data_IF_959938726127
#
_entry.id   IF_959938726127
#
_cell.length_a   1.000
_cell.length_b   1.000
_cell.length_c   1.000
_cell.angle_alpha   90.00
_cell.angle_beta   90.00
_cell.angle_gamma   90.00
#
_symmetry.space_group_name_H-M   'P 1'
#
loop_
_entity.id
_entity.type
_entity.pdbx_description
1 polymer ?
#
# COMPACT_ATOMS: atom_id res chain seq x y z
N UNK A 1 10.02 -18.79 36.13
CA UNK A 1 8.98 -18.55 34.60
C UNK A 1 7.45 -18.99 34.48
N UNK A 2 6.91 -19.54 35.32
CA UNK A 2 5.34 -19.87 35.56
C UNK A 2 4.59 -18.24 35.69
N UNK A 3 5.19 -17.69 36.64
CA UNK A 3 4.49 -16.35 37.23
C UNK A 3 3.81 -15.44 35.50
N UNK A 4 5.25 -15.15 35.04
CA UNK A 4 5.70 -14.69 33.60
C UNK A 4 4.47 -15.01 32.72
N UNK A 5 4.17 -16.60 32.52
CA UNK A 5 3.40 -17.19 31.15
C UNK A 5 1.90 -16.75 31.93
N UNK A 6 1.96 -17.22 33.47
CA UNK A 6 0.17 -16.68 33.53
C UNK A 6 0.09 -15.20 33.46
N UNK A 7 0.98 -14.28 33.80
CA UNK A 7 0.70 -12.57 33.31
C UNK A 7 0.37 -12.71 32.02
N UNK A 8 1.56 -12.71 30.82
CA UNK A 8 1.22 -12.99 29.77
C UNK A 8 -0.08 -13.74 28.80
N UNK A 9 -0.48 -14.85 29.17
CA UNK A 9 -1.77 -15.08 29.15
C UNK A 9 -3.01 -14.45 29.62
N UNK A 10 -3.26 -14.30 31.04
CA UNK A 10 -3.79 -13.34 31.52
C UNK A 10 -4.14 -11.57 30.26
N UNK A 11 -3.00 -11.46 30.12
CA UNK A 11 -3.11 -10.06 29.04
C UNK A 11 -3.01 -10.34 27.86
N UNK A 12 -3.33 -11.72 27.32
CA UNK A 12 -3.04 -12.36 25.82
C UNK A 12 -2.01 -11.80 25.07
N UNK A 13 -0.86 -11.83 25.70
CA UNK A 13 0.37 -11.33 24.94
C UNK A 13 0.86 -12.85 24.21
N UNK A 14 0.66 -12.88 23.05
CA UNK A 14 1.29 -14.10 22.70
C UNK A 14 2.26 -14.12 21.53
N UNK A 15 3.41 -13.94 21.69
CA UNK A 15 4.75 -13.80 20.83
C UNK A 15 4.26 -15.01 19.35
N UNK A 16 3.88 -14.66 18.59
CA UNK A 16 3.33 -14.99 17.42
C UNK A 16 4.01 -14.97 16.26
N UNK A 17 4.72 -15.57 15.83
CA UNK A 17 4.92 -15.26 14.15
C UNK A 17 3.60 -15.03 13.13
N UNK A 18 3.11 -15.79 13.36
CA UNK A 18 1.31 -15.52 13.03
C UNK A 18 0.59 -14.55 13.08
N UNK A 19 0.96 -14.17 14.38
CA UNK A 19 -0.02 -12.96 14.97
C UNK A 19 0.21 -11.63 14.62
N UNK A 20 1.24 -11.57 14.85
CA UNK A 20 2.04 -10.37 14.23
C UNK A 20 2.62 -10.29 12.97
N UNK A 21 3.24 -10.91 11.92
CA UNK A 21 3.27 -11.27 10.55
C UNK A 21 1.94 -11.50 9.33
N UNK A 22 0.89 -12.13 9.93
CA UNK A 22 -0.22 -12.16 9.42
C UNK A 22 -1.43 -11.62 9.60
N UNK A 23 -1.97 -11.74 10.74
CA UNK A 23 -3.01 -11.36 11.44
C UNK A 23 -3.04 -10.10 11.56
N UNK A 24 -1.86 -9.22 12.16
CA UNK A 24 -1.71 -7.79 12.24
C UNK A 24 -1.60 -7.17 10.72
N UNK A 25 -0.82 -7.57 10.02
CA UNK A 25 -0.57 -7.61 8.66
C UNK A 25 -1.77 -7.04 7.72
N UNK A 26 -2.38 -8.67 8.01
CA UNK A 26 -4.05 -8.38 7.06
C UNK A 26 -4.41 -7.32 7.46
N UNK A 27 -4.89 -6.76 8.46
CA UNK A 27 -5.69 -6.02 9.47
C UNK A 27 -4.70 -4.32 9.34
N UNK A 28 -3.57 -4.44 9.08
CA UNK A 28 -3.22 -3.26 8.73
C UNK A 28 -3.33 -2.82 7.34
N UNK A 29 -3.56 -3.67 6.01
CA UNK A 29 -4.13 -3.67 5.35
C UNK A 29 -5.46 -2.97 4.87
N UNK A 30 -6.40 -3.53 5.77
CA UNK A 30 -7.80 -3.26 6.14
C UNK A 30 -7.92 -1.59 6.42
N UNK A 31 -7.03 -1.47 7.74
CA UNK A 31 -6.95 -0.24 8.05
C UNK A 31 -6.43 1.18 6.52
N UNK A 32 -5.81 0.92 6.43
CA UNK A 32 -5.17 1.35 4.84
C UNK A 32 -6.04 1.41 3.76
N UNK A 33 -6.78 0.71 3.31
CA UNK A 33 -7.91 0.20 2.47
C UNK A 33 -9.23 1.51 2.62
N UNK A 34 -9.20 1.11 4.20
CA UNK A 34 -10.53 2.08 4.55
C UNK A 34 -9.94 3.55 4.49
N UNK A 35 -8.61 3.85 4.76
CA UNK A 35 -8.14 5.12 4.96
C UNK A 35 -7.19 5.91 3.67
N UNK A 36 -6.31 5.22 3.68
CA UNK A 36 -5.55 6.04 1.87
C UNK A 36 -6.29 5.92 0.84
N UNK A 37 -6.70 4.33 0.36
CA UNK A 37 -7.24 4.19 -0.95
C UNK A 37 -8.71 4.89 -1.21
N UNK A 38 -9.50 5.20 -0.30
CA UNK A 38 -10.53 5.77 -0.05
C UNK A 38 -10.55 7.06 -0.28
N UNK A 39 -9.63 7.27 0.51
CA UNK A 39 -9.25 9.18 0.13
C UNK A 39 -8.80 9.44 -1.14
N UNK A 40 -8.01 8.64 -1.53
CA UNK A 40 -7.48 8.74 -2.77
C UNK A 40 -8.61 8.79 -4.40
N UNK A 41 -9.39 7.90 -4.14
CA UNK A 41 -10.43 7.73 -4.71
C UNK A 41 -11.32 9.14 -4.92
N UNK A 42 -11.11 9.39 -3.99
CA UNK A 42 -12.72 10.81 -3.45
C UNK A 42 -11.95 12.00 -4.04
N UNK A 43 -10.48 11.78 -3.94
CA UNK A 43 -9.68 13.20 -4.33
C UNK A 43 -9.46 12.98 -5.78
N UNK A 44 -9.32 11.85 -6.06
CA UNK A 44 -9.07 11.66 -7.93
C UNK A 44 -10.35 11.64 -8.46
N UNK A 45 -11.59 11.16 -8.14
CA UNK A 45 -12.87 11.51 -8.54
C UNK A 45 -13.21 13.13 -8.48
N UNK A 46 -12.72 13.80 -7.63
CA UNK A 46 -13.07 15.26 -7.54
C UNK A 46 -12.64 15.82 -8.07
N UNK A 47 -11.44 15.79 -8.75
CA UNK A 47 -10.29 16.08 -9.11
C UNK A 47 -10.96 15.88 -11.14
N UNK A 48 -11.09 15.14 -11.54
CA UNK A 48 -11.35 14.53 -13.08
C UNK A 48 -12.80 15.27 -12.92
N UNK A 49 -13.85 14.95 -12.35
CA UNK A 49 -14.90 15.40 -12.44
C UNK A 49 -15.36 16.62 -12.20
N UNK A 50 -14.16 17.73 -11.67
CA UNK A 50 -14.55 18.84 -11.44
C UNK A 50 -15.60 18.62 -10.19
N UNK A 51 -15.83 18.03 -9.38
CA UNK A 51 -16.66 18.00 -8.14
C UNK A 51 -16.46 19.39 -7.34
N UNK A 52 -17.05 20.01 -7.01
CA UNK A 52 -16.90 20.86 -5.96
C UNK A 52 -16.80 20.75 -4.77
N UNK A 53 -17.77 19.91 -4.40
CA UNK A 53 -17.51 18.96 -3.10
C UNK A 53 -16.99 18.43 -2.49
N UNK A 54 -16.26 17.64 -3.40
CA UNK A 54 -15.53 16.65 -3.02
C UNK A 54 -13.98 17.49 -3.02
N UNK A 55 -13.72 18.54 -3.99
CA UNK A 55 -12.40 19.39 -4.05
C UNK A 55 -12.78 20.54 -2.65
N UNK A 56 -13.74 20.61 -2.26
CA UNK A 56 -13.85 21.68 -1.23
C UNK A 56 -12.79 21.81 -0.20
N UNK A 57 -12.32 22.66 0.41
CA UNK A 57 -11.57 22.40 1.78
C UNK A 57 -12.25 22.65 2.99
N UNK A 58 -12.50 21.51 4.01
CA UNK A 58 -13.61 20.93 4.96
C UNK A 58 -13.34 21.22 5.90
N UNK A 59 -11.77 21.34 6.16
CA UNK A 59 -10.96 21.12 7.48
C UNK A 59 -9.81 22.06 7.07
N UNK A 60 -9.57 23.11 7.82
CA UNK A 60 -8.15 24.12 7.87
C UNK A 60 -7.07 23.68 9.12
N UNK A 61 -6.23 23.07 9.56
CA UNK A 61 -5.43 23.29 10.62
C UNK A 61 -4.22 23.57 10.35
N UNK A 62 -3.98 24.58 11.56
CA UNK A 62 -3.07 25.73 11.51
C UNK A 62 -3.42 27.11 11.28
N UNK A 63 -2.80 27.70 11.28
CA UNK A 63 -2.80 29.53 10.74
C UNK A 63 -1.45 30.18 10.12
N UNK A 64 -2.50 31.28 9.23
CA UNK A 64 -0.94 31.87 8.31
C UNK A 64 -0.82 31.18 7.40
N UNK A 65 0.80 31.00 6.89
CA UNK A 65 1.24 30.00 5.87
C UNK A 65 1.71 28.96 6.02
N UNK A 66 1.72 28.36 7.40
CA UNK A 66 2.05 26.92 7.71
C UNK A 66 0.42 26.26 7.49
N UNK A 67 -0.42 26.95 7.84
CA UNK A 67 -2.01 25.80 7.22
C UNK A 67 -2.41 25.17 6.24
N UNK A 68 -2.61 23.33 6.79
CA UNK A 68 -2.76 22.73 6.11
C UNK A 68 -4.26 22.50 5.60
N UNK A 69 -4.48 22.29 4.55
CA UNK A 69 -5.76 22.43 4.44
C UNK A 69 -6.09 21.11 3.37
N UNK A 70 -7.28 20.67 4.08
CA UNK A 70 -8.07 18.99 4.11
C UNK A 70 -9.50 19.12 3.17
N UNK A 71 -9.16 17.98 1.84
CA UNK A 71 -10.96 17.86 1.72
C UNK A 71 -11.30 16.83 1.97
N UNK A 72 -12.04 15.45 1.67
CA UNK A 72 -12.61 15.15 2.80
C UNK A 72 -11.58 13.68 2.33
N UNK A 73 -10.95 13.72 0.93
CA UNK A 73 -10.48 12.90 0.54
C UNK A 73 -8.65 13.01 1.54
N UNK A 74 -8.30 13.98 1.76
CA UNK A 74 -6.93 14.78 2.28
C UNK A 74 -7.31 14.27 3.66
N UNK A 75 -8.19 14.38 4.06
CA UNK A 75 -8.46 13.93 5.36
C UNK A 75 -8.02 12.23 5.89
N UNK A 76 -9.31 11.60 4.96
CA UNK A 76 -8.86 10.18 4.94
C UNK A 76 -7.37 9.77 4.35
N UNK A 77 -6.92 10.16 3.82
CA UNK A 77 -5.56 9.94 3.65
C UNK A 77 -4.60 10.37 4.74
N UNK A 78 -4.99 11.58 5.22
CA UNK A 78 -3.82 12.11 6.84
C UNK A 78 -4.23 10.71 7.75
N UNK A 79 -5.52 9.74 7.66
CA UNK A 79 -5.59 9.44 8.54
C UNK A 79 -5.15 8.17 8.67
N UNK A 80 -4.36 7.37 7.38
CA UNK A 80 -3.67 6.63 7.43
C UNK A 80 -2.89 5.50 8.52
N UNK A 81 -1.62 6.59 8.72
CA UNK A 81 -1.11 5.73 10.10
C UNK A 81 -2.12 5.33 11.25
N UNK A 82 -3.05 6.63 11.70
CA UNK A 82 -4.21 5.81 13.05
C UNK A 82 -5.15 4.68 12.34
N UNK A 83 -5.61 4.83 11.06
CA UNK A 83 -6.72 3.67 10.48
C UNK A 83 -5.57 2.44 10.62
N UNK A 84 -4.67 2.75 10.20
CA UNK A 84 -3.13 1.14 10.31
C UNK A 84 -3.44 0.74 11.87
N UNK A 85 -2.88 1.68 12.41
CA UNK A 85 -2.63 1.88 14.19
C UNK A 85 -3.33 0.56 14.81
N UNK A 86 -4.71 1.38 14.42
CA UNK A 86 -6.08 0.81 15.32
C UNK A 86 -6.46 -1.10 14.69
N UNK A 87 -6.65 -0.55 13.70
CA UNK A 87 -6.21 -2.34 12.96
C UNK A 87 -5.85 -3.41 13.94
N UNK A 88 -4.31 -2.67 13.56
CA UNK A 88 -3.65 -3.84 14.16
C UNK A 88 -3.79 -4.05 15.92
N UNK A 89 -4.12 -2.83 16.45
CA UNK A 89 -4.45 -3.12 18.00
C UNK A 89 -5.50 -3.72 17.87
N UNK A 90 -6.96 -4.01 17.01
CA UNK A 90 -7.86 -4.64 17.03
C UNK A 90 -7.28 -6.33 16.73
N UNK A 91 -6.36 -6.51 15.77
CA UNK A 91 -6.22 -7.79 15.37
C UNK A 91 -5.20 -8.55 16.97
N UNK A 92 -4.71 -7.82 17.69
CA UNK A 92 -4.23 -8.50 18.52
C UNK A 92 -5.25 -8.24 19.75
N UNK A 93 -6.11 -8.16 19.91
CA UNK A 93 -7.28 -8.10 21.12
C UNK A 93 -6.68 -6.95 22.12
N UNK A 94 -6.17 -5.88 21.77
CA UNK A 94 -5.48 -4.89 22.54
C UNK A 94 -7.08 -4.39 23.11
N UNK A 95 -7.07 -4.03 24.55
CA UNK A 95 -8.31 -3.32 25.35
C UNK A 95 -8.71 -1.80 25.02
N UNK A 96 -9.97 -1.58 24.73
CA UNK A 96 -10.33 -0.13 24.67
C UNK A 96 -9.42 1.21 24.65
N UNK A 97 -8.80 0.97 25.55
CA UNK A 97 -8.15 2.27 25.67
C UNK A 97 -6.27 2.18 25.37
N UNK A 98 -6.30 1.32 25.00
CA UNK A 98 -5.06 0.73 24.36
C UNK A 98 -5.22 1.58 22.58
N UNK A 99 -6.39 0.26 22.50
CA UNK A 99 -6.29 0.84 21.07
C UNK A 99 -6.68 2.27 20.48
N UNK A 100 -7.42 2.92 21.38
CA UNK A 100 -7.84 4.67 21.07
C UNK A 100 -6.25 5.29 21.60
N UNK A 101 -5.62 4.79 22.63
CA UNK A 101 -4.42 5.38 22.46
C UNK A 101 -2.99 5.23 20.93
N UNK A 102 -3.30 4.25 20.34
CA UNK A 102 -2.74 4.00 18.79
C UNK A 102 -2.99 4.86 17.89
N UNK A 103 -4.09 5.76 18.15
CA UNK A 103 -4.57 6.94 17.31
C UNK A 103 -3.26 7.94 17.28
N UNK A 104 -2.62 8.11 17.94
CA UNK A 104 -1.67 9.63 18.52
C UNK A 104 -0.30 8.94 17.75
N UNK A 105 -0.60 7.38 18.35
CA UNK A 105 0.93 6.87 17.92
C UNK A 105 1.06 6.19 16.13
N UNK A 106 -0.11 6.12 16.00
CA UNK A 106 -0.22 5.90 14.24
C UNK A 106 0.18 6.94 13.27
N UNK A 107 -0.57 8.10 13.82
CA UNK A 107 -0.41 9.41 13.11
C UNK A 107 1.22 9.60 12.89
N UNK A 108 1.74 9.64 14.31
CA UNK A 108 2.91 10.20 14.49
C UNK A 108 4.54 9.08 13.63
N UNK A 109 4.09 7.77 14.12
CA UNK A 109 4.94 7.05 13.41
C UNK A 109 4.71 7.19 11.56
N UNK A 110 3.58 7.65 11.29
CA UNK A 110 3.37 7.12 9.44
C UNK A 110 4.40 8.68 9.30
N UNK A 111 4.01 9.72 9.34
CA UNK A 111 4.33 10.69 9.11
C UNK A 111 6.07 10.94 9.34
N UNK A 112 6.73 10.52 10.35
CA UNK A 112 7.63 10.55 10.33
C UNK A 112 8.98 9.21 9.85
N UNK A 113 8.00 8.03 9.29
CA UNK A 113 8.63 7.51 8.50
C UNK A 113 8.47 7.62 7.10
N UNK A 114 7.81 8.35 6.74
CA UNK A 114 7.73 8.80 5.28
C UNK A 114 7.39 7.77 4.51
N UNK A 115 7.93 7.67 3.40
CA UNK A 115 7.69 6.52 2.24
C UNK A 115 7.78 4.83 3.06
N UNK A 116 8.87 4.64 3.98
CA UNK A 116 8.42 3.75 5.22
C UNK A 116 7.51 3.72 5.65
N UNK A 117 6.29 4.47 6.33
CA UNK A 117 5.33 4.89 7.43
C UNK A 117 4.41 3.85 7.82
N UNK A 118 4.17 3.15 6.83
CA UNK A 118 3.24 2.10 6.72
C UNK A 118 3.83 0.61 7.56
N UNK A 119 5.03 0.51 7.37
CA UNK A 119 5.89 -0.66 7.81
C UNK A 119 6.70 -0.13 9.17
N UNK A 120 6.91 1.40 9.14
CA UNK A 120 6.58 1.72 11.20
C UNK A 120 6.14 1.66 11.42
N UNK A 121 4.38 1.54 11.15
CA UNK A 121 3.55 1.78 12.04
C UNK A 121 3.30 0.40 12.52
N UNK A 122 3.10 -0.63 11.53
CA UNK A 122 3.61 -2.12 12.03
C UNK A 122 4.16 -2.32 13.34
N UNK A 123 5.86 -1.78 13.66
CA UNK A 123 6.01 -2.88 14.41
C UNK A 123 5.61 -1.71 15.28
N UNK A 124 5.66 -0.59 15.52
CA UNK A 124 5.26 0.16 16.62
C UNK A 124 4.05 -0.06 16.81
N UNK A 125 3.17 -0.17 15.92
CA UNK A 125 2.04 -0.50 17.04
C UNK A 125 1.93 -1.48 17.58
N UNK A 126 2.69 -2.63 17.21
CA UNK A 126 2.26 -4.23 17.52
C UNK A 126 3.11 -4.29 19.15
N UNK A 127 4.20 -3.42 18.93
CA UNK A 127 4.76 -3.08 20.57
C UNK A 127 4.29 -2.16 21.06
N UNK A 128 3.87 -1.31 21.11
CA UNK A 128 2.68 0.10 22.10
C UNK A 128 1.45 -1.16 22.26
N UNK A 129 0.93 -1.39 21.48
CA UNK A 129 -0.06 -2.66 22.06
C UNK A 129 0.21 -3.57 22.77
N UNK A 130 1.26 -4.36 22.74
CA UNK A 130 1.60 -5.44 23.89
C UNK A 130 1.89 -4.99 25.09
N UNK A 131 2.87 -3.51 25.30
CA UNK A 131 2.87 -3.05 26.23
C UNK A 131 1.65 -2.47 26.78
N UNK A 132 0.80 -1.89 26.13
CA UNK A 132 -0.28 -1.57 26.62
C UNK A 132 -1.16 -2.44 27.35
N UNK A 133 -1.12 -3.38 26.56
CA UNK A 133 -1.80 -4.67 26.98
C UNK A 133 -1.14 -5.26 28.14
N UNK A 134 -0.26 -4.82 28.61
CA UNK A 134 0.75 -5.32 29.75
C UNK A 134 0.27 -3.97 30.93
N UNK A 135 0.03 -3.06 30.80
CA UNK A 135 -0.34 -2.07 32.02
C UNK A 135 -1.72 -1.99 32.06
N UNK A 136 -2.58 -2.29 31.21
CA UNK A 136 -3.83 -2.26 31.16
C UNK A 136 -4.48 -2.87 32.55
N UNK A 137 -5.53 -2.20 32.97
CA UNK A 137 -5.92 -3.01 34.66
C UNK A 137 -5.21 -3.33 35.52
N UNK A 138 -3.96 -2.99 35.72
CA UNK A 138 -2.65 -3.23 36.45
C UNK A 138 -2.74 -2.18 37.98
N UNK A 139 -3.61 -1.03 37.46
CA UNK A 139 -3.58 0.18 39.01
C UNK A 139 -5.11 0.43 39.30
N UNK A 140 -4.98 0.71 40.20
CA UNK A 140 -6.46 2.14 40.02
C UNK A 140 -7.14 3.16 39.62
N UNK A 141 -5.67 3.71 38.77
CA UNK A 141 -6.10 4.48 37.60
C UNK A 141 -5.73 4.52 36.23
N UNK A 142 -6.62 3.35 36.28
CA UNK A 142 -6.00 2.91 34.44
C UNK A 142 -6.63 3.74 33.52
N UNK A 143 -7.23 4.56 33.54
CA UNK A 143 -7.79 5.68 32.65
C UNK A 143 -6.86 6.54 31.94
N UNK A 144 -5.83 6.45 33.28
CA UNK A 144 -4.74 7.57 32.78
C UNK A 144 -3.39 7.05 32.67
N UNK A 145 -3.16 6.24 33.37
CA UNK A 145 -1.84 5.22 32.81
C UNK A 145 -1.67 4.33 31.58
N UNK A 146 -2.42 3.71 31.55
CA UNK A 146 -2.69 2.75 30.67
C UNK A 146 -2.85 3.76 28.99
N UNK A 147 -3.10 4.62 28.77
CA UNK A 147 -3.11 5.21 28.04
C UNK A 147 -1.68 6.10 27.54
N UNK A 148 -1.24 6.99 28.83
CA UNK A 148 0.07 7.68 28.71
C UNK A 148 1.08 6.85 28.40
N UNK A 149 1.43 5.43 28.87
CA UNK A 149 2.11 4.44 28.65
C UNK A 149 2.22 4.31 27.19
N UNK A 150 1.03 4.27 26.42
CA UNK A 150 1.35 3.25 25.59
C UNK A 150 1.39 4.17 24.57
N UNK A 151 0.94 5.72 24.83
CA UNK A 151 1.50 6.83 23.71
C UNK A 151 2.74 7.18 23.75
N UNK A 152 3.29 7.12 25.11
CA UNK A 152 4.44 7.47 25.15
C UNK A 152 5.55 6.48 24.61
N UNK A 153 5.49 5.06 25.37
CA UNK A 153 6.48 3.98 24.47
C UNK A 153 5.76 4.15 23.02
N UNK A 154 4.80 4.13 22.61
CA UNK A 154 4.46 3.85 20.89
C UNK A 154 5.59 5.26 20.25
N UNK A 155 5.05 6.66 20.81
CA UNK A 155 6.31 7.95 20.12
C UNK A 155 7.50 7.62 20.47
N UNK A 156 7.76 7.10 21.77
CA UNK A 156 9.51 7.05 21.91
C UNK A 156 9.72 5.96 20.96
N UNK A 157 8.95 4.56 20.95
CA UNK A 157 9.33 3.65 20.05
C UNK A 157 9.64 4.47 18.45
N UNK A 158 8.90 5.22 18.22
CA UNK A 158 8.51 5.55 16.83
C UNK A 158 9.76 6.28 16.38
N UNK A 159 10.37 7.50 17.33
CA UNK A 159 11.14 7.87 17.11
C UNK A 159 12.40 7.45 17.30
N UNK A 160 12.85 6.24 17.58
CA UNK A 160 13.85 5.80 17.21
C UNK A 160 14.19 4.69 15.95
N UNK A 161 12.64 4.36 15.61
CA UNK A 161 12.76 3.34 14.46
C UNK A 161 12.27 3.72 13.12
N UNK A 162 11.09 4.89 12.97
CA UNK A 162 10.64 5.62 11.85
C UNK A 162 11.65 5.68 10.98
N UNK A 163 12.62 6.68 11.16
CA UNK A 163 13.64 7.13 10.58
C UNK A 163 15.16 5.98 9.77
N UNK A 164 15.22 5.13 10.16
CA UNK A 164 15.75 3.81 9.59
C UNK A 164 14.51 3.24 8.79
N UNK A 165 14.03 3.33 9.14
CA UNK A 165 12.86 2.40 8.33
C UNK A 165 12.25 3.04 7.34
N UNK A 166 12.42 4.66 7.26
CA UNK A 166 12.14 5.57 5.81
C UNK A 166 13.06 5.64 5.01
N UNK A 167 14.47 5.33 6.02
CA UNK A 167 15.78 5.32 4.78
C UNK A 167 15.81 3.93 3.74
N UNK A 168 15.44 2.56 4.60
CA UNK A 168 15.58 1.50 3.86
C UNK A 168 14.44 1.29 2.88
N UNK A 169 13.00 2.12 2.84
CA UNK A 169 12.40 2.71 2.08
C UNK A 169 12.90 3.00 0.91
N UNK A 170 13.68 4.48 0.91
CA UNK A 170 14.38 5.23 -0.24
C UNK A 170 15.32 4.93 -0.50
N UNK A 171 15.94 3.41 0.19
CA UNK A 171 16.89 2.93 -0.69
C UNK A 171 16.46 2.33 -2.29
N UNK A 172 14.47 1.97 -1.90
CA UNK A 172 14.38 1.16 -2.84
C UNK A 172 13.96 2.32 -4.11
N UNK A 173 13.94 3.31 -3.87
CA UNK A 173 14.41 4.89 -4.32
C UNK A 173 15.48 4.55 -5.17
N UNK A 174 16.55 4.69 -4.51
CA UNK A 174 17.43 4.77 -5.17
C UNK A 174 17.86 3.49 -6.79
N UNK A 175 17.38 2.47 -6.25
CA UNK A 175 17.57 1.42 -6.95
C UNK A 175 16.75 1.46 -8.25
N UNK A 176 15.46 2.02 -8.29
CA UNK A 176 14.57 2.76 -9.02
C UNK A 176 15.14 4.09 -10.00
N UNK A 177 15.72 4.81 -9.84
CA UNK A 177 17.01 5.82 -10.03
C UNK A 177 17.63 5.11 -11.18
N UNK A 178 18.58 4.46 -10.57
CA UNK A 178 19.76 3.63 -11.49
C UNK A 178 19.20 2.83 -12.59
N UNK A 179 17.56 2.05 -12.40
CA UNK A 179 17.32 1.37 -13.28
C UNK A 179 16.78 2.31 -14.32
N UNK A 180 16.38 3.55 -14.31
CA UNK A 180 15.77 4.99 -15.38
C UNK A 180 16.71 5.20 -16.13
N UNK A 181 18.38 4.92 -15.73
CA UNK A 181 19.67 4.82 -17.19
C UNK A 181 19.37 3.59 -17.99
N UNK A 182 19.05 2.68 -17.78
CA UNK A 182 19.03 1.94 -18.38
C UNK A 182 18.21 1.79 -20.14
N UNK A 183 18.42 0.70 -20.73
CA UNK A 183 17.65 0.94 -21.95
C UNK A 183 16.33 0.66 -21.82
N UNK A 184 15.39 1.09 -22.56
CA UNK A 184 14.03 0.74 -22.26
C UNK A 184 13.50 -0.10 -21.70
N UNK A 185 13.69 -1.84 -22.40
CA UNK A 185 14.09 -3.14 -22.04
C UNK A 185 14.20 -3.57 -20.30
N UNK A 186 15.10 -3.05 -20.41
CA UNK A 186 15.65 -3.55 -18.96
C UNK A 186 15.12 -2.70 -17.57
N UNK A 187 15.19 -1.85 -18.06
CA UNK A 187 14.45 -0.59 -17.63
C UNK A 187 12.87 -0.83 -17.16
N UNK A 188 12.13 -1.38 -18.00
CA UNK A 188 10.56 -2.00 -18.43
C UNK A 188 10.79 -2.92 -17.10
N UNK A 189 11.34 -3.89 -17.49
CA UNK A 189 11.92 -5.16 -16.33
C UNK A 189 12.14 -4.70 -14.46
N UNK A 190 12.72 -4.06 -14.83
CA UNK A 190 13.17 -3.95 -13.22
C UNK A 190 12.25 -2.89 -12.59
N UNK A 191 12.14 -1.38 -13.16
CA UNK A 191 11.21 -0.97 -12.35
C UNK A 191 9.60 -1.43 -12.51
N UNK A 192 9.30 -1.84 -13.29
CA UNK A 192 7.55 -2.80 -13.50
C UNK A 192 7.86 -3.87 -11.91
N UNK A 193 9.09 -4.46 -12.02
CA UNK A 193 9.50 -5.11 -10.57
C UNK A 193 9.20 -4.69 -9.13
N UNK A 194 10.04 -3.71 -9.53
CA UNK A 194 10.72 -3.18 -8.13
C UNK A 194 9.10 -2.49 -7.37
N UNK A 195 8.74 -1.96 -8.42
CA UNK A 195 7.42 -0.99 -8.12
C UNK A 195 6.27 -1.59 -7.68
N UNK A 196 5.95 -2.78 -8.66
CA UNK A 196 5.20 -3.83 -8.03
C UNK A 196 5.17 -4.43 -6.69
N UNK A 197 6.10 -5.20 -6.61
CA UNK A 197 6.41 -5.44 -5.11
C UNK A 197 6.56 -4.69 -4.04
N UNK A 198 6.82 -2.86 -4.29
CA UNK A 198 7.00 -2.16 -3.47
C UNK A 198 5.42 -2.25 -3.20
N UNK A 199 4.34 -2.14 -3.96
CA UNK A 199 2.91 -1.88 -4.13
C UNK A 199 2.44 -2.71 -2.97
N UNK A 200 3.08 -4.02 -2.90
CA UNK A 200 2.72 -5.18 -2.36
C UNK A 200 3.11 -5.70 -1.08
N UNK A 201 4.78 -5.00 -0.74
CA UNK A 201 5.05 -4.62 0.64
C UNK A 201 4.27 -3.39 1.64
N UNK A 202 4.67 -3.53 2.78
CA UNK A 202 3.92 -2.24 3.92
C UNK A 202 4.70 -1.29 3.70
N UNK A 203 4.91 -0.59 2.37
CA UNK A 203 5.75 0.29 2.26
C UNK A 203 5.08 1.54 1.32
N UNK A 204 5.52 2.40 1.04
CA UNK A 204 4.10 3.58 0.33
C UNK A 204 4.61 3.46 -0.97
N UNK A 205 4.70 2.66 -2.17
CA UNK A 205 5.33 2.53 -3.60
C UNK A 205 4.57 4.13 -3.89
N UNK A 206 3.61 4.82 -3.97
CA UNK A 206 3.29 6.33 -4.60
C UNK A 206 3.65 7.24 -3.67
N UNK A 207 4.36 7.13 -2.60
CA UNK A 207 5.12 8.06 -1.98
C UNK A 207 6.51 8.25 -2.64
N UNK A 208 7.08 7.07 -2.70
CA UNK A 208 8.49 6.75 -2.98
C UNK A 208 8.24 7.36 -5.21
N UNK A 209 7.44 6.82 -5.73
CA UNK A 209 7.17 7.73 -6.67
C UNK A 209 7.10 9.03 -7.00
N UNK A 210 6.20 9.82 -6.06
CA UNK A 210 6.18 10.85 -6.12
C UNK A 210 7.59 11.70 -5.35
N UNK A 211 8.16 11.52 -4.54
CA UNK A 211 9.84 12.07 -4.21
C UNK A 211 10.65 11.72 -5.14
N UNK A 212 10.45 10.50 -5.89
CA UNK A 212 11.64 10.59 -7.02
C UNK A 212 11.00 11.03 -8.59
N UNK A 213 10.19 11.94 -8.17
CA UNK A 213 9.26 12.50 -9.43
C UNK A 213 8.86 11.52 -10.69
N UNK A 214 8.53 10.41 -10.43
CA UNK A 214 8.77 9.02 -11.11
C UNK A 214 7.91 9.42 -12.45
N UNK A 215 8.09 10.09 -13.54
CA UNK A 215 6.93 10.06 -14.54
C UNK A 215 7.58 9.45 -15.72
N UNK A 216 6.92 9.77 -16.96
CA UNK A 216 7.87 9.26 -18.32
C UNK A 216 7.34 7.74 -18.71
N UNK A 217 8.45 7.18 -19.59
CA UNK A 217 8.34 5.73 -19.55
C UNK A 217 8.82 5.08 -18.65
N UNK A 218 9.33 5.24 -17.74
CA UNK A 218 10.03 4.78 -16.55
C UNK A 218 8.61 4.49 -15.49
N UNK A 219 7.73 5.93 -15.37
CA UNK A 219 6.39 5.63 -14.83
C UNK A 219 5.28 5.32 -15.36
N UNK A 220 5.02 4.64 -16.89
CA UNK A 220 4.36 3.54 -17.80
C UNK A 220 4.62 2.25 -16.49
N UNK A 221 6.09 1.98 -17.24
CA UNK A 221 6.46 1.02 -16.66
C UNK A 221 6.45 0.43 -14.60
N UNK A 222 6.35 1.52 -14.01
CA UNK A 222 5.95 1.46 -12.70
C UNK A 222 4.45 1.09 -13.05
N UNK A 223 3.24 1.76 -13.47
CA UNK A 223 1.91 1.31 -13.37
C UNK A 223 1.70 -0.01 -14.18
N UNK A 224 2.38 -0.50 -14.83
CA UNK A 224 2.31 -1.79 -16.01
C UNK A 224 2.53 -2.67 -13.95
N UNK A 225 3.61 -2.64 -13.61
CA UNK A 225 4.37 -3.61 -12.43
C UNK A 225 2.94 -3.63 -11.63
N UNK A 226 2.59 -2.36 -11.11
CA UNK A 226 1.78 -2.18 -10.12
C UNK A 226 0.36 -2.85 -10.56
N UNK A 227 0.08 -2.89 -11.60
CA UNK A 227 -1.30 -3.70 -12.16
C UNK A 227 -1.28 -4.97 -12.30
N UNK A 228 0.32 -5.19 -12.64
CA UNK A 228 0.82 -6.75 -12.34
C UNK A 228 0.33 -7.90 -10.93
N UNK A 229 0.77 -6.91 -9.90
CA UNK A 229 0.08 -7.45 -9.02
C UNK A 229 -0.94 -7.41 -8.39
N UNK A 230 -1.70 -6.19 -8.85
CA UNK A 230 -3.07 -5.55 -8.27
C UNK A 230 -3.97 -6.83 -9.25
N UNK A 231 -4.31 -6.87 -10.36
CA UNK A 231 -5.20 -7.43 -11.06
C UNK A 231 -4.51 -8.96 -11.29
N UNK A 232 -3.48 -9.45 -11.38
CA UNK A 232 -2.72 -10.74 -10.97
C UNK A 232 -3.24 -11.15 -9.90
N UNK A 233 -2.80 -10.80 -8.70
CA UNK A 233 -3.96 -11.46 -7.38
C UNK A 233 -5.38 -11.33 -7.19
N UNK A 234 -5.52 -10.79 -8.11
CA UNK A 234 -7.17 -10.33 -7.89
C UNK A 234 -8.00 -11.93 -8.96
N UNK A 235 -7.19 -11.73 -10.16
CA UNK A 235 -7.63 -13.07 -11.14
C UNK A 235 -6.91 -13.90 -10.33
N UNK A 236 -6.07 -14.26 -9.97
CA UNK A 236 -5.39 -15.61 -8.93
C UNK A 236 -6.24 -16.16 -8.50
N UNK A 237 -6.94 -15.23 -7.14
CA UNK A 237 -7.51 -15.48 -6.01
C UNK A 237 -8.98 -15.62 -6.61
N UNK A 238 -9.55 -15.78 -7.52
CA UNK A 238 -10.82 -15.44 -7.83
C UNK A 238 -11.22 -16.59 -7.40
N UNK A 239 -10.48 -17.78 -7.26
CA UNK A 239 -11.76 -19.17 -7.11
C UNK A 239 -12.05 -19.29 -5.23
N UNK A 240 -10.62 -18.38 -5.10
CA UNK A 240 -10.95 -18.35 -2.97
C UNK A 240 -12.21 -17.02 -2.70
N UNK A 241 -11.65 -16.33 -3.32
CA UNK A 241 -12.42 -14.79 -2.79
C UNK A 241 -13.57 -14.02 -3.81
N UNK A 242 -13.82 -15.18 -4.76
CA UNK A 242 -14.93 -14.33 -6.02
C UNK A 242 -14.99 -12.87 -6.14
N UNK A 243 -16.24 -12.28 -6.37
CA UNK A 243 -15.99 -11.09 -6.98
C UNK A 243 -15.87 -9.92 -5.94
N UNK A 244 -15.99 -10.07 -4.52
CA UNK A 244 -15.53 -9.56 -3.30
C UNK A 244 -13.94 -9.20 -3.19
N UNK A 245 -13.23 -10.68 -3.42
CA UNK A 245 -11.94 -10.33 -3.52
C UNK A 245 -11.14 -9.81 -4.57
N UNK A 246 -12.04 -10.04 -6.25
CA UNK A 246 -11.72 -9.12 -7.14
C UNK A 246 -11.64 -7.96 -7.28
N UNK A 247 -12.56 -7.41 -6.57
CA UNK A 247 -12.79 -6.01 -6.05
C UNK A 247 -11.80 -5.39 -5.66
N UNK A 248 -11.90 -5.98 -4.73
CA UNK A 248 -11.09 -5.67 -3.55
C UNK A 248 -9.50 -5.45 -3.34
N UNK A 249 -9.26 -6.66 -4.21
CA UNK A 249 -7.52 -6.15 -4.81
C UNK A 249 -6.92 -5.80 -5.96
N UNK A 250 -8.20 -5.99 -7.03
CA UNK A 250 -8.12 -5.40 -8.42
C UNK A 250 -8.27 -4.02 -8.62
N UNK A 251 -9.31 -3.13 -7.63
CA UNK A 251 -9.54 -1.66 -6.84
C UNK A 251 -8.35 -1.35 -5.88
N UNK A 252 -8.47 -2.11 -5.04
CA UNK A 252 -7.55 -1.95 -3.88
C UNK A 252 -6.14 -2.39 -3.80
N UNK A 253 -5.17 -2.24 -2.74
CA UNK A 253 -3.88 -2.41 -2.81
C UNK A 253 -3.88 -4.35 -2.78
N UNK A 254 -3.12 -4.62 -3.31
CA UNK A 254 -2.66 -6.29 -3.47
C UNK A 254 -1.34 -6.47 -2.00
N UNK A 255 -1.43 -5.43 -1.12
CA UNK A 255 -0.89 -5.69 0.06
C UNK A 255 -1.67 -6.80 0.84
N UNK A 256 -3.19 -7.16 0.82
CA UNK A 256 -4.28 -7.34 1.33
C UNK A 256 -3.68 -8.85 0.98
N UNK A 257 -2.88 -9.25 0.57
CA UNK A 257 -2.24 -10.91 0.14
C UNK A 257 -1.14 -11.10 0.98
N UNK A 258 -0.40 -9.85 2.03
CA UNK A 258 0.82 -10.02 2.49
C UNK A 258 0.62 -11.12 3.51
N UNK A 259 -0.60 -11.18 4.35
CA UNK A 259 -0.71 -12.45 5.01
C UNK A 259 -0.27 -13.92 4.32
N UNK A 260 -0.56 -13.72 3.15
CA UNK A 260 -0.83 -15.25 2.70
C UNK A 260 0.25 -15.31 2.00
N UNK A 261 1.29 -14.55 1.63
CA UNK A 261 3.01 -14.50 0.98
C UNK A 261 3.69 -14.85 2.35
N UNK A 262 3.20 -14.21 3.10
CA UNK A 262 3.97 -14.76 4.89
C UNK A 262 3.91 -15.85 4.63
N UNK A 263 2.90 -17.02 4.24
CA UNK A 263 2.58 -18.33 4.70
C UNK A 263 3.17 -18.81 3.95
N UNK A 264 3.00 -18.86 2.45
CA UNK A 264 3.42 -19.04 1.50
C UNK A 264 3.91 -17.98 0.31
N UNK A 265 5.36 -17.90 0.21
CA UNK A 265 6.17 -16.71 -0.80
C UNK A 265 5.86 -17.16 -2.19
N UNK A 266 5.42 -18.27 -2.46
CA UNK A 266 5.38 -18.91 -4.26
C UNK A 266 4.27 -17.84 -4.15
N UNK A 267 3.72 -17.95 -3.87
CA UNK A 267 1.80 -16.89 -4.31
C UNK A 267 2.25 -15.90 -4.87
N UNK A 268 3.43 -15.47 -4.45
CA UNK A 268 3.81 -13.95 -5.27
C UNK A 268 5.02 -14.42 -6.40
N UNK A 269 5.23 -15.52 -6.98
CA UNK A 269 6.33 -15.87 -7.93
C UNK A 269 4.91 -15.43 -9.51
N UNK A 270 3.36 -15.54 -9.48
CA UNK A 270 3.07 -15.17 -10.54
C UNK A 270 2.61 -14.04 -11.30
N UNK A 271 2.54 -13.16 -10.39
CA UNK A 271 2.13 -11.42 -9.84
C UNK A 271 3.39 -10.79 -10.73
N UNK A 272 4.74 -11.29 -9.99
CA UNK A 272 6.03 -11.14 -10.09
C UNK A 272 6.63 -11.18 -11.16
N UNK A 273 6.49 -12.18 -11.92
CA UNK A 273 6.62 -12.95 -13.18
C UNK A 273 6.13 -12.05 -14.20
N UNK A 274 4.76 -11.61 -14.23
CA UNK A 274 3.99 -11.02 -15.09
C UNK A 274 4.42 -9.51 -15.09
N UNK A 275 4.89 -8.87 -13.98
CA UNK A 275 5.15 -7.37 -13.69
C UNK A 275 6.76 -7.49 -14.37
N UNK A 276 7.05 -8.32 -14.55
CA UNK A 276 9.02 -8.44 -15.41
C UNK A 276 8.24 -8.54 -16.99
N UNK A 277 7.04 -9.24 -17.55
CA UNK A 277 6.77 -9.23 -18.15
C UNK A 277 6.52 -7.84 -19.42
N UNK A 278 4.92 -7.38 -18.63
CA UNK A 278 4.40 -6.29 -18.73
C UNK A 278 5.05 -5.00 -18.87
N UNK A 279 6.10 -4.72 -18.05
CA UNK A 279 6.83 -3.45 -18.32
C UNK A 279 7.59 -3.48 -19.26
N UNK A 280 8.26 -4.46 -20.01
CA UNK A 280 9.19 -3.98 -21.20
C UNK A 280 7.84 -4.11 -22.24
N UNK A 281 6.28 -4.68 -22.25
CA UNK A 281 5.49 -4.50 -23.16
C UNK A 281 5.13 -3.17 -22.77
N UNK A 282 5.42 -2.64 -21.99
CA UNK A 282 4.58 -1.12 -21.59
C UNK A 282 5.82 -0.24 -22.27
N UNK A 283 7.00 -0.25 -22.17
CA UNK A 283 7.64 0.27 -22.48
C UNK A 283 8.41 0.54 -23.75
N UNK A 284 8.54 -0.86 -24.63
CA UNK A 284 9.38 -1.26 -25.67
C UNK A 284 7.95 -1.26 -26.81
N UNK A 285 7.08 -1.46 -26.76
CA UNK A 285 6.17 -1.95 -27.62
C UNK A 285 5.08 -1.04 -27.76
N UNK A 286 4.34 -0.17 -26.43
CA UNK A 286 3.25 0.53 -26.71
C UNK A 286 4.35 1.91 -26.12
N UNK A 287 5.36 2.20 -25.46
CA UNK A 287 5.58 3.19 -24.95
C UNK A 287 4.64 3.98 -24.84
N UNK A 288 4.33 3.48 -23.41
CA UNK A 288 3.02 4.13 -22.45
C UNK A 288 3.72 4.56 -21.23
N UNK A 289 3.92 6.47 -21.84
CA UNK A 289 4.06 7.09 -21.04
C UNK A 289 3.48 7.27 -19.78
N UNK A 290 3.20 7.77 -18.52
CA UNK A 290 2.92 8.51 -17.62
C UNK A 290 3.59 9.42 -16.92
N UNK A 291 2.79 10.56 -17.89
CA UNK A 291 3.38 12.26 -17.34
C UNK A 291 1.97 12.80 -16.57
N UNK A 292 1.42 12.36 -16.17
CA UNK A 292 0.26 13.04 -15.04
C UNK A 292 1.35 12.97 -13.81
N UNK A 293 0.46 13.25 -12.51
CA UNK A 293 1.08 13.18 -11.43
C UNK A 293 1.56 11.92 -10.64
N UNK A 294 2.90 12.39 -10.41
CA UNK A 294 4.25 11.25 -10.22
C UNK A 294 3.90 9.99 -9.25
N UNK A 295 2.80 10.93 -8.01
CA UNK A 295 2.40 9.47 -7.34
C UNK A 295 1.49 8.53 -8.01
N UNK A 296 1.10 8.83 -9.10
CA UNK A 296 -0.16 7.82 -9.89
C UNK A 296 0.75 6.58 -10.36
N UNK A 297 2.35 6.78 -10.66
CA UNK A 297 3.05 5.61 -10.97
C UNK A 297 3.02 4.39 -10.32
N UNK A 298 2.86 4.59 -8.77
CA UNK A 298 3.07 3.87 -7.88
C UNK A 298 1.95 3.40 -7.42
N UNK A 299 0.44 3.49 -7.87
CA UNK A 299 -0.66 3.14 -7.49
C UNK A 299 -1.00 2.25 -8.41
N UNK A 300 -1.13 1.70 -9.62
CA UNK A 300 -1.44 0.78 -10.78
C UNK A 300 -3.10 1.20 -10.77
N UNK A 301 -3.61 0.19 -10.28
CA UNK A 301 -5.52 -0.25 -10.51
C UNK A 301 -6.01 0.43 -9.15
N UNK A 302 -5.13 0.57 -8.11
CA UNK A 302 -5.86 1.63 -7.50
C UNK A 302 -6.51 2.63 -7.02
N UNK A 303 -7.48 2.37 -7.05
CA UNK A 303 -8.85 3.33 -7.78
C UNK A 303 -8.89 4.02 -8.82
N UNK A 304 -8.62 3.28 -10.03
CA UNK A 304 -7.83 3.45 -11.45
C UNK A 304 -6.85 5.18 -11.20
N UNK A 305 -5.55 4.99 -10.33
CA UNK A 305 -5.39 6.52 -10.45
C UNK A 305 -4.18 6.25 -11.33
N UNK A 306 -3.65 5.23 -11.46
CA UNK A 306 -2.80 4.73 -12.48
C UNK A 306 -3.06 5.11 -13.77
N UNK A 307 -4.29 4.64 -14.39
CA UNK A 307 -4.85 5.28 -15.55
C UNK A 307 -5.20 6.03 -15.49
N UNK A 308 -5.92 6.76 -14.65
CA UNK A 308 -6.00 7.93 -14.73
C UNK A 308 -4.82 9.09 -14.86
N UNK A 309 -3.78 8.75 -14.04
CA UNK A 309 -2.66 9.27 -14.20
C UNK A 309 -2.09 9.61 -15.76
N UNK A 310 -1.91 8.24 -16.37
CA UNK A 310 -1.45 8.08 -17.94
C UNK A 310 -2.74 9.02 -18.75
N UNK A 311 -3.57 8.86 -18.42
CA UNK A 311 -4.62 9.63 -19.23
C UNK A 311 -4.62 11.38 -18.93
N UNK A 312 -4.47 11.45 -17.70
CA UNK A 312 -4.05 13.16 -17.58
C UNK A 312 -2.62 13.73 -18.20
N UNK A 313 -1.42 12.88 -18.54
CA UNK A 313 -0.69 12.88 -19.00
C UNK A 313 -0.54 13.29 -20.29
N UNK A 314 -0.95 12.09 -20.82
CA UNK A 314 -1.59 12.50 -22.53
C UNK A 314 -2.40 13.77 -22.91
N UNK A 315 -3.10 14.03 -21.97
CA UNK A 315 -4.18 15.52 -22.60
C UNK A 315 -3.24 16.65 -22.12
N UNK A 316 -2.55 16.47 -21.19
CA UNK A 316 -1.17 17.67 -20.94
C UNK A 316 -0.59 17.80 -22.18
N UNK A 317 0.16 16.43 -22.56
CA UNK A 317 0.98 16.11 -23.58
C UNK A 317 0.47 16.87 -25.58
N UNK A 318 -1.18 16.26 -25.22
CA UNK A 318 -1.55 17.02 -26.67
C UNK A 318 -2.03 18.67 -26.19
N UNK A 319 -2.03 19.11 -25.31
CA UNK A 319 -2.24 20.28 -25.22
C UNK A 319 -1.04 21.41 -25.03
N UNK A 320 0.63 20.66 -24.55
CA UNK A 320 1.95 21.10 -25.12
C UNK A 320 2.35 20.97 -26.21
N UNK A 321 1.71 20.11 -27.10
CA UNK A 321 2.26 19.60 -28.46
C UNK A 321 2.58 18.50 -28.27
N UNK A 322 3.47 18.18 -27.37
CA UNK A 322 4.43 17.17 -26.83
C UNK A 322 3.89 15.82 -28.02
N UNK A 323 2.29 15.66 -27.45
CA UNK A 323 1.69 14.66 -28.89
C UNK A 323 0.97 15.30 -29.28
N UNK A 324 0.98 14.59 -31.16
CA UNK A 324 -0.50 15.18 -32.05
C UNK A 324 -2.02 14.91 -31.37
N UNK A 325 -2.05 13.80 -30.96
CA UNK A 325 -3.39 12.98 -30.41
C UNK A 325 -3.22 12.17 -29.70
N UNK A 326 -4.34 11.73 -29.00
CA UNK A 326 -4.44 10.65 -28.44
C UNK A 326 -5.10 9.39 -28.85
N UNK A 327 -4.43 8.48 -29.62
CA UNK A 327 -4.48 7.54 -30.49
C UNK A 327 -5.57 6.37 -29.53
N UNK A 328 -5.98 5.52 -30.75
CA UNK A 328 -6.67 4.17 -30.29
C UNK A 328 -5.61 3.26 -29.75
N UNK A 329 -4.14 2.93 -30.00
CA UNK A 329 -3.38 1.83 -29.88
C UNK A 329 -2.95 2.95 -28.43
N UNK A 330 -3.37 4.06 -27.79
CA UNK A 330 -2.76 4.37 -26.59
C UNK A 330 -3.60 4.07 -25.51
N UNK A 331 -5.19 3.88 -25.79
CA UNK A 331 -6.14 3.31 -25.22
C UNK A 331 -6.19 1.57 -24.96
N UNK A 332 -5.79 1.34 -26.73
CA UNK A 332 -4.97 -0.59 -26.57
C UNK A 332 -4.16 -0.94 -24.96
N UNK A 333 -3.18 0.20 -25.41
CA UNK A 333 -2.14 -0.03 -25.12
C UNK A 333 -2.42 -0.03 -22.89
N UNK A 334 -3.45 0.88 -23.34
CA UNK A 334 -3.41 1.18 -21.37
C UNK A 334 -4.47 -0.07 -20.74
N UNK A 335 -5.55 -0.70 -22.02
CA UNK A 335 -5.91 -1.39 -21.18
C UNK A 335 -5.37 -2.74 -21.05
N UNK A 336 -4.82 -3.11 -22.35
CA UNK A 336 -4.36 -4.52 -22.59
C UNK A 336 -2.94 -4.75 -20.99
N UNK A 337 -2.08 -3.36 -20.98
CA UNK A 337 -1.32 -3.18 -19.59
C UNK A 337 -1.70 -3.20 -18.64
N UNK A 338 -2.50 -2.41 -18.49
CA UNK A 338 -3.51 -2.50 -16.50
C UNK A 338 -4.37 -3.53 -16.58
N UNK A 339 -4.73 -4.59 -17.49
CA UNK A 339 -5.97 -5.49 -16.85
C UNK A 339 -5.52 -6.80 -17.09
N UNK A 340 -5.86 -6.85 -18.69
CA UNK A 340 -5.37 -7.93 -19.57
C UNK A 340 -4.37 -8.97 -19.51
N UNK A 341 -3.44 -8.27 -19.69
CA UNK A 341 -1.66 -8.80 -19.61
C UNK A 341 -1.88 -9.29 -18.32
N UNK A 342 -1.79 -8.68 -17.15
CA UNK A 342 -1.83 -9.12 -15.65
C UNK A 342 -2.46 -10.04 -15.65
N UNK A 343 -3.93 -10.02 -15.89
CA UNK A 343 -4.80 -11.22 -15.28
C UNK A 343 -4.42 -12.29 -16.74
N UNK A 344 -4.24 -12.62 -17.69
CA UNK A 344 -3.57 -13.57 -18.19
C UNK A 344 -2.69 -14.00 -18.14
N UNK A 345 -1.29 -13.50 -18.08
CA UNK A 345 -0.01 -13.87 -17.40
C UNK A 345 -0.23 -14.64 -16.18
N UNK A 346 -0.71 -13.78 -15.02
CA UNK A 346 -0.84 -14.41 -14.01
C UNK A 346 -1.55 -15.82 -14.05
N UNK A 347 -2.40 -15.34 -14.57
CA UNK A 347 -3.30 -17.26 -14.32
C UNK A 347 -2.25 -18.30 -15.13
N UNK A 348 -1.66 -17.92 -16.29
CA UNK A 348 -1.41 -18.65 -17.02
C UNK A 348 0.09 -19.16 -15.95
N UNK A 349 0.92 -18.38 -15.70
CA UNK A 349 2.00 -18.95 -14.38
C UNK A 349 1.25 -19.45 -13.29
N UNK A 350 0.60 -18.96 -12.76
CA UNK A 350 -0.08 -19.67 -11.51
C UNK A 350 -0.93 -21.29 -12.16
N UNK A 351 -1.07 -21.34 -13.36
CA UNK A 351 -1.30 -23.06 -13.56
C UNK A 351 -0.68 -24.12 -13.31
N UNK A 352 0.42 -23.99 -13.70
CA UNK A 352 1.57 -25.19 -13.69
C UNK A 352 2.22 -24.73 -11.98
N UNK A 353 2.53 -23.70 -11.56
CA UNK A 353 2.56 -24.26 -9.75
C UNK A 353 1.45 -24.59 -9.32
N UNK A 354 0.34 -24.10 -9.58
CA UNK A 354 -0.69 -24.98 -8.56
C UNK A 354 -0.66 -25.92 -8.72
N UNK A 355 -0.43 -27.01 -10.18
CA UNK A 355 -0.30 -28.63 -10.45
C UNK A 355 0.89 -29.35 -9.79
N UNK A 356 2.08 -28.39 -9.68
CA UNK A 356 2.96 -28.96 -8.68
C UNK A 356 2.91 -28.85 -7.36
N UNK A 357 1.78 -28.80 -7.07
CA UNK A 357 1.27 -28.47 -5.99
C UNK A 357 2.25 -27.23 -5.06
N UNK A 358 3.37 -26.19 -5.78
CA UNK A 358 3.64 -25.18 -5.20
C UNK A 358 2.34 -24.14 -4.58
N UNK A 359 1.32 -23.45 -5.46
CA UNK A 359 0.15 -23.26 -4.62
C UNK A 359 -1.32 -23.95 -4.10
N UNK A 360 -1.65 -24.09 -3.37
CA UNK A 360 -2.53 -24.73 -2.93
C UNK A 360 -4.11 -24.03 -2.63
N UNK A 361 -5.04 -24.82 -2.74
CA UNK A 361 -6.06 -24.26 -2.83
C UNK A 361 -6.47 -23.84 -1.29
N UNK A 362 -6.93 -22.51 -1.12
CA UNK A 362 -6.84 -21.42 0.07
C UNK A 362 -5.78 -20.97 0.36
N UNK A 363 -4.57 -20.82 -0.34
CA UNK A 363 -3.35 -20.12 -0.27
C UNK A 363 -3.51 -18.47 -0.57
N UNK A 364 -4.66 -18.45 -0.72
CA UNK A 364 -4.81 -16.79 -1.64
C UNK A 364 -6.32 -16.75 -0.67
N UNK A 365 -6.39 -17.24 0.36
CA UNK A 365 -8.00 -16.69 1.06
C UNK A 365 -7.88 -15.63 1.42
N UNK A 366 -9.10 -14.35 1.33
CA UNK A 366 -8.71 -13.23 2.26
C UNK A 366 -10.21 -13.85 2.98
N UNK A 367 -9.39 -12.95 4.41
CA UNK A 367 -10.60 -12.97 5.38
C UNK A 367 -11.11 -11.09 5.17
N UNK A 368 -12.00 -11.24 4.38
CA UNK A 368 -12.66 -9.97 4.05
C UNK A 368 -13.70 -9.46 4.89
#
# INVERSE_FOLDING_TARGET
MEKIRAFLRRKDIVFSAKRYFIDAMGAMAQGLFCTLLVGTILNTIGQQFHIGFLNATIVTIGTGDGAVHYTIGGLCSAMVGPGMAVAIARALNAPPLVLFSLIPVGFATNYMGGAGGPLAVLFVAIVAAEIGKAVSKETKIDILVTPIITVLVGVGFAALIAAPVGRAASAVGQAIMWATELQPFFMGIIVSVVIGVALTLPISSAAICAALGLTGLAGGAAVAGCCAQMIGFAVMSFPENRWGGLAAQGLGPSMLQMGNIVRNPRVWIPPTLASAITGPVATCLFRLEMNGAPVSSGMGTCGLVGQIGVYTGWVSDVASGAKAAITGMDWLGLVLISFVLPAVLTWLIAIPLRKWGWIKDGDLKLDL
#
